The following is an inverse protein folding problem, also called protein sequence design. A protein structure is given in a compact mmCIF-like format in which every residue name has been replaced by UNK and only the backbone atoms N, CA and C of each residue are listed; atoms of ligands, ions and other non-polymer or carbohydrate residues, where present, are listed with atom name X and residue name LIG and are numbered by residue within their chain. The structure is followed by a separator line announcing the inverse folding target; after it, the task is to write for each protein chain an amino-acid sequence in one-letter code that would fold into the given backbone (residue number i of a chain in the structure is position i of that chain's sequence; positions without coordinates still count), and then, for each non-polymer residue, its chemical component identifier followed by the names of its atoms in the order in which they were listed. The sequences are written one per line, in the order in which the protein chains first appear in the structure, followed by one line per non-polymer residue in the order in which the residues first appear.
data_IF_946058030897
#
_entry.id   IF_946058030897
#
_cell.length_a   1.000
_cell.length_b   1.000
_cell.length_c   1.000
_cell.angle_alpha   90.00
_cell.angle_beta   90.00
_cell.angle_gamma   90.00
#
_symmetry.space_group_name_H-M   'P 1'
#
loop_
_entity.id
_entity.type
_entity.pdbx_description
1 polymer ?
#
# COMPACT_ATOMS: atom_id res chain seq x y z
N UNK A 1 22.84 -5.81 -0.59
CA UNK A 1 22.02 -5.14 -0.36
C UNK A 1 21.12 -5.73 1.42
N UNK A 2 20.91 -4.95 2.07
CA UNK A 2 20.16 -5.07 3.55
C UNK A 2 18.35 -5.82 2.08
N UNK A 3 17.61 -7.04 2.63
CA UNK A 3 16.87 -6.98 1.89
C UNK A 3 15.62 -6.36 2.78
N UNK A 4 15.28 -5.10 2.50
CA UNK A 4 14.01 -4.27 3.41
C UNK A 4 12.85 -4.93 2.70
N UNK A 5 11.85 -4.43 3.22
CA UNK A 5 10.49 -5.15 2.90
C UNK A 5 10.32 -6.13 2.80
N UNK A 6 11.12 -7.29 3.59
CA UNK A 6 11.02 -8.92 3.44
C UNK A 6 9.50 -9.14 2.92
N UNK A 7 8.43 -8.79 3.59
CA UNK A 7 7.28 -8.78 3.56
C UNK A 7 6.33 -7.65 3.10
N UNK A 8 5.25 -7.35 2.26
CA UNK A 8 4.59 -6.60 2.14
C UNK A 8 4.64 -5.18 2.94
N UNK A 9 5.13 -4.08 3.05
CA UNK A 9 4.17 -3.36 4.27
C UNK A 9 2.88 -3.06 4.62
N UNK A 10 2.78 -3.10 6.14
CA UNK A 10 1.23 -3.24 6.75
C UNK A 10 1.31 -1.99 7.21
N UNK A 11 0.48 -0.65 7.70
CA UNK A 11 0.29 0.21 7.81
C UNK A 11 -1.29 1.38 7.97
N UNK A 12 -0.80 2.51 8.17
CA UNK A 12 -1.87 3.11 7.67
C UNK A 12 -1.01 4.82 7.33
N UNK A 13 -2.26 5.38 6.55
CA UNK A 13 -1.93 6.38 5.87
C UNK A 13 -2.99 7.40 5.93
N UNK A 14 -2.75 9.01 6.06
CA UNK A 14 -3.48 9.65 6.15
C UNK A 14 -4.65 10.21 4.87
N UNK A 15 -4.66 9.94 3.86
CA UNK A 15 -4.98 10.63 2.63
C UNK A 15 -6.36 10.25 2.73
N UNK A 16 -6.88 9.10 2.87
CA UNK A 16 -8.04 8.51 2.44
C UNK A 16 -9.21 9.86 3.43
N UNK A 17 -8.75 9.69 4.59
CA UNK A 17 -9.50 10.36 5.86
C UNK A 17 -9.21 11.78 5.55
N UNK A 18 -8.16 12.43 5.62
CA UNK A 18 -7.90 13.58 5.76
C UNK A 18 -7.15 14.50 4.93
N UNK A 19 -6.87 13.72 3.67
CA UNK A 19 -6.21 14.42 2.40
C UNK A 19 -5.23 15.00 3.03
N UNK A 20 -4.90 16.58 2.35
CA UNK A 20 -3.75 17.19 2.57
C UNK A 20 -3.61 17.83 4.10
N UNK A 21 -4.39 17.56 4.73
CA UNK A 21 -4.92 18.27 6.45
C UNK A 21 -4.49 18.17 7.66
N UNK A 22 -3.88 16.36 8.30
CA UNK A 22 -3.77 16.04 8.91
C UNK A 22 -2.96 16.60 9.58
N UNK A 23 -3.09 16.43 11.07
CA UNK A 23 -2.53 16.91 12.25
C UNK A 23 -2.22 16.02 13.18
N UNK A 24 -0.53 16.67 13.78
CA UNK A 24 0.17 16.02 14.46
C UNK A 24 -0.89 14.71 15.59
N UNK A 25 -2.08 15.85 16.05
CA UNK A 25 -3.02 15.30 17.57
C UNK A 25 -3.18 13.88 16.24
N UNK A 26 -4.34 13.89 15.18
CA UNK A 26 -4.47 12.87 14.76
C UNK A 26 -3.66 11.40 13.98
N UNK A 27 -2.36 12.00 13.78
CA UNK A 27 -1.45 10.93 13.57
C UNK A 27 -1.09 10.07 14.67
N UNK A 28 -0.95 10.82 15.81
CA UNK A 28 -0.71 10.10 17.31
C UNK A 28 -2.16 9.35 17.70
N UNK A 29 -3.31 9.84 17.57
CA UNK A 29 -4.51 8.77 17.80
C UNK A 29 -4.76 7.55 16.74
N UNK A 30 -4.44 7.85 15.50
CA UNK A 30 -4.13 6.63 14.45
C UNK A 30 -2.97 5.80 15.05
N UNK A 31 -2.05 6.55 15.29
CA UNK A 31 -0.77 5.29 16.10
C UNK A 31 -1.21 4.76 17.09
N UNK A 32 -2.04 5.42 18.24
CA UNK A 32 -2.24 4.85 19.03
C UNK A 32 -3.12 3.50 19.03
N UNK A 33 -4.30 3.26 18.19
CA UNK A 33 -5.14 2.66 17.66
C UNK A 33 -4.61 1.49 16.62
N UNK A 34 -3.44 2.11 15.72
CA UNK A 34 -2.61 1.39 14.96
C UNK A 34 -1.82 -0.32 16.35
N UNK A 35 -1.14 0.49 17.31
CA UNK A 35 -0.11 0.12 18.21
C UNK A 35 -1.06 -1.33 19.06
N UNK A 36 -2.32 -0.65 19.57
CA UNK A 36 -3.15 -1.61 20.09
C UNK A 36 -3.72 -2.91 19.64
N UNK A 37 -4.60 -2.50 18.65
CA UNK A 37 -5.43 -3.09 17.90
C UNK A 37 -4.57 -4.03 16.67
N UNK A 38 -3.81 -3.55 15.97
CA UNK A 38 -3.38 -4.19 14.83
C UNK A 38 -1.67 -4.10 14.49
N UNK A 39 -0.77 -3.79 15.57
CA UNK A 39 0.42 -3.93 15.64
C UNK A 39 0.93 -5.44 16.04
N UNK A 40 0.29 -6.35 16.51
CA UNK A 40 0.08 -7.53 17.16
C UNK A 40 -0.24 -8.75 16.01
N UNK A 41 -1.47 -7.96 14.72
CA UNK A 41 -1.32 -8.67 13.64
C UNK A 41 -0.05 -8.41 12.43
N UNK A 42 1.06 -7.10 13.14
CA UNK A 42 1.35 -6.74 11.76
C UNK A 42 1.70 -5.55 10.85
N UNK A 43 0.54 -4.92 11.67
CA UNK A 43 0.30 -3.27 10.82
C UNK A 43 1.29 -2.42 11.82
N UNK A 44 2.14 -2.13 10.92
CA UNK A 44 3.18 -1.06 12.01
C UNK A 44 3.56 -0.10 11.69
N UNK A 45 3.33 0.27 10.80
CA UNK A 45 3.57 1.77 9.83
C UNK A 45 2.31 2.55 9.64
N UNK A 46 2.83 4.18 9.86
CA UNK A 46 2.11 5.26 9.93
C UNK A 46 2.50 6.23 9.27
N UNK A 47 2.19 6.46 8.04
CA UNK A 47 2.27 7.61 7.16
C UNK A 47 1.54 8.63 6.99
N UNK A 48 2.30 10.09 7.24
CA UNK A 48 1.97 11.35 6.82
C UNK A 48 1.90 11.84 5.92
N UNK A 49 0.87 11.56 4.76
CA UNK A 49 0.51 11.80 3.45
C UNK A 49 0.87 13.13 2.87
N UNK A 50 0.43 13.44 1.56
CA UNK A 50 1.34 14.78 0.82
C UNK A 50 0.69 16.08 1.63
N UNK A 51 1.67 17.06 1.24
CA UNK A 51 1.20 18.79 1.83
C UNK A 51 1.87 19.04 2.93
N UNK A 52 1.76 17.78 3.86
CA UNK A 52 2.36 18.33 5.70
C UNK A 52 3.15 19.24 5.56
N UNK A 53 3.73 20.12 4.37
CA UNK A 53 4.51 21.37 4.63
C UNK A 53 3.69 22.71 3.64
N UNK A 54 2.25 22.74 3.79
CA UNK A 54 1.77 23.78 3.29
C UNK A 54 1.15 24.17 4.99
N UNK A 55 1.34 25.25 5.18
CA UNK A 55 0.72 25.82 6.40
C UNK A 55 -1.06 25.96 5.96
N UNK A 56 -1.27 26.56 4.87
CA UNK A 56 -2.50 26.75 4.73
C UNK A 56 -3.39 25.52 3.75
N UNK A 57 -2.83 24.33 3.87
CA UNK A 57 -3.54 22.84 3.29
C UNK A 57 -5.21 22.89 3.49
N UNK A 58 -5.82 22.55 2.79
CA UNK A 58 -7.44 23.01 2.63
C UNK A 58 -8.00 21.04 2.23
N UNK A 59 -8.71 21.19 2.60
CA UNK A 59 -9.83 19.45 2.49
C UNK A 59 -9.96 19.75 0.70
N UNK A 60 -10.23 18.68 0.03
CA UNK A 60 -10.49 18.34 -1.07
C UNK A 60 -9.30 19.31 -2.01
N UNK A 61 -8.05 18.69 -2.01
CA UNK A 61 -7.41 18.98 -3.40
C UNK A 61 -6.37 19.92 -2.40
N UNK A 62 -5.80 20.81 -3.64
CA UNK A 62 -4.25 21.76 -3.27
C UNK A 62 -4.45 23.13 -3.38
N UNK A 63 -3.66 24.22 -3.01
CA UNK A 63 -4.26 25.24 -3.07
C UNK A 63 -2.66 25.84 -4.24
N UNK A 64 -3.73 26.38 -5.14
CA UNK A 64 -2.77 27.36 -6.15
C UNK A 64 -1.75 28.05 -5.61
N UNK A 65 -0.33 28.22 -5.89
CA UNK A 65 0.56 28.85 -5.62
C UNK A 65 0.49 28.94 -3.83
N UNK A 66 0.80 27.77 -3.48
CA UNK A 66 1.35 27.26 -2.24
C UNK A 66 2.21 27.68 -1.44
N UNK A 67 1.96 28.60 -0.31
CA UNK A 67 3.26 28.99 0.56
C UNK A 67 4.17 28.38 0.60
N UNK A 68 4.39 27.10 1.21
CA UNK A 68 5.52 25.91 1.79
C UNK A 68 6.05 26.72 2.47
N UNK A 69 6.59 26.26 4.21
CA UNK A 69 7.28 26.22 4.90
C UNK A 69 8.45 25.30 4.18
N UNK A 70 9.73 26.09 3.86
CA UNK A 70 11.38 25.56 3.40
C UNK A 70 12.29 25.84 4.41
N UNK A 71 13.55 25.10 4.54
CA UNK A 71 14.66 25.57 5.49
C UNK A 71 14.87 26.69 4.39
N UNK A 72 16.47 27.29 4.78
CA UNK A 72 17.06 28.06 4.40
C UNK A 72 18.01 27.58 3.18
N UNK A 73 17.88 25.85 2.27
CA UNK A 73 18.04 25.12 1.71
C UNK A 73 17.10 24.89 0.69
N UNK A 74 15.99 25.58 0.67
CA UNK A 74 14.62 24.73 0.25
C UNK A 74 14.14 23.48 0.59
N UNK A 75 14.68 22.84 0.83
CA UNK A 75 14.00 21.64 1.62
C UNK A 75 12.50 22.06 2.78
N UNK A 76 11.70 21.12 2.41
CA UNK A 76 10.08 20.88 2.83
C UNK A 76 10.47 20.81 4.56
N UNK A 77 10.17 21.78 5.14
CA UNK A 77 9.71 21.54 6.86
C UNK A 77 8.02 21.20 6.85
N UNK A 78 7.49 20.72 8.38
CA UNK A 78 6.30 20.54 8.67
C UNK A 78 5.73 21.74 9.02
N UNK A 79 4.51 22.08 8.92
CA UNK A 79 3.75 23.16 8.89
C UNK A 79 3.75 23.35 10.44
N UNK A 80 4.08 24.09 10.94
CA UNK A 80 4.14 24.06 12.91
C UNK A 80 2.82 24.56 13.20
N UNK A 81 1.94 25.06 13.13
CA UNK A 81 0.41 24.84 13.04
C UNK A 81 -0.38 23.69 12.99
N UNK A 82 0.11 22.59 12.19
CA UNK A 82 -0.53 21.05 11.67
C UNK A 82 0.52 20.27 12.58
N UNK A 83 1.61 20.83 12.98
CA UNK A 83 2.19 20.02 13.93
C UNK A 83 3.73 20.72 14.85
N UNK A 84 3.10 20.96 15.77
CA UNK A 84 3.12 22.14 16.70
C UNK A 84 5.18 21.43 17.57
N UNK A 85 5.15 20.09 17.37
CA UNK A 85 5.85 19.25 17.71
C UNK A 85 7.10 19.84 16.98
N UNK A 86 7.42 20.27 15.75
CA UNK A 86 8.17 20.71 14.55
C UNK A 86 9.08 22.00 15.25
N UNK A 87 8.24 22.75 15.57
CA UNK A 87 9.16 24.09 16.41
C UNK A 87 9.84 24.05 16.43
N UNK A 88 10.74 24.83 16.54
CA UNK A 88 11.75 25.57 16.88
C UNK A 88 13.42 24.80 15.83
N UNK A 89 12.45 24.16 14.87
CA UNK A 89 13.53 23.52 13.45
C UNK A 89 13.93 21.80 14.15
N UNK A 90 12.58 21.59 14.72
CA UNK A 90 13.26 19.84 15.32
C UNK A 90 12.48 19.32 14.28
N UNK A 91 11.74 19.86 13.02
CA UNK A 91 10.83 18.70 12.15
C UNK A 91 10.49 18.10 12.77
N UNK A 92 9.93 16.85 12.28
CA UNK A 92 9.26 15.34 12.37
C UNK A 92 10.52 14.45 13.44
N UNK A 93 11.13 14.84 13.94
CA UNK A 93 11.71 14.32 14.87
C UNK A 93 11.17 13.65 16.41
N UNK A 94 10.38 14.64 16.41
CA UNK A 94 9.30 14.52 18.06
C UNK A 94 8.30 13.68 17.52
N UNK A 95 7.82 13.62 16.42
CA UNK A 95 6.84 12.88 16.12
C UNK A 95 6.99 11.56 15.69
N UNK A 96 8.39 11.33 15.06
CA UNK A 96 8.82 10.40 14.78
C UNK A 96 9.24 9.45 15.92
N UNK A 97 9.55 10.15 17.31
CA UNK A 97 10.52 9.44 18.43
C UNK A 97 9.10 9.16 19.13
N UNK A 98 7.98 9.27 19.15
CA UNK A 98 6.39 9.10 19.88
C UNK A 98 6.21 8.00 19.36
N UNK A 99 5.94 8.06 17.27
CA UNK A 99 5.79 7.05 16.54
C UNK A 99 6.26 5.65 17.30
N UNK A 100 7.93 5.95 17.18
CA UNK A 100 8.65 4.85 17.96
C UNK A 100 8.49 4.26 18.85
N UNK A 101 8.58 5.14 19.65
CA UNK A 101 7.62 4.83 21.43
C UNK A 101 6.52 3.73 21.49
N UNK A 102 5.70 3.74 20.26
CA UNK A 102 4.60 2.67 20.27
C UNK A 102 5.01 1.55 19.77
N UNK A 103 6.73 1.38 19.10
CA UNK A 103 6.62 0.12 18.55
C UNK A 103 6.34 0.07 17.05
N UNK A 104 6.12 1.48 16.61
CA UNK A 104 5.40 1.49 15.02
C UNK A 104 7.08 1.94 14.62
N UNK A 105 6.88 2.28 12.76
CA UNK A 105 7.67 3.05 12.32
C UNK A 105 6.90 4.10 11.49
N UNK A 106 7.46 5.32 11.45
CA UNK A 106 7.07 6.44 10.62
C UNK A 106 7.28 6.62 9.40
N UNK A 107 6.65 7.16 8.55
CA UNK A 107 6.69 7.45 7.16
C UNK A 107 6.18 8.55 7.12
N UNK A 108 6.62 9.63 5.72
CA UNK A 108 6.07 10.35 5.01
C UNK A 108 6.14 10.75 3.64
N UNK A 109 5.42 11.46 3.17
CA UNK A 109 5.12 11.46 1.62
C UNK A 109 5.70 12.67 1.35
N UNK A 110 6.50 12.45 0.14
CA UNK A 110 7.12 13.64 -0.80
C UNK A 110 6.63 13.25 -2.13
N UNK A 111 6.56 14.91 -2.91
CA UNK A 111 6.71 15.30 -4.22
C UNK A 111 7.59 15.23 -4.95
N UNK A 112 7.96 14.18 -5.89
CA UNK A 112 9.42 14.72 -6.82
C UNK A 112 9.77 15.77 -6.80
N UNK A 113 10.75 15.93 -6.95
CA UNK A 113 11.96 17.51 -7.69
C UNK A 113 12.25 17.94 -6.84
N UNK A 114 12.15 19.53 -6.69
CA UNK A 114 12.49 20.70 -5.87
C UNK A 114 11.62 22.03 -5.81
N UNK A 115 11.32 22.23 -4.12
CA UNK A 115 10.15 23.67 -4.43
C UNK A 115 10.25 24.55 -5.35
N UNK A 116 9.45 25.07 -6.16
CA UNK A 116 9.05 25.94 -7.35
C UNK A 116 9.66 27.46 -6.44
N UNK A 117 9.16 27.60 -5.19
CA UNK A 117 9.80 29.01 -4.61
C UNK A 117 10.86 28.78 -3.98
N UNK A 118 11.61 27.81 -3.48
CA UNK A 118 13.22 27.17 -3.45
C UNK A 118 13.80 27.74 -4.75
N UNK A 119 13.62 27.56 -6.18
CA UNK A 119 14.46 27.79 -7.66
C UNK A 119 13.74 29.79 -7.58
N UNK A 120 12.93 29.99 -7.79
CA UNK A 120 12.41 31.35 -7.49
C UNK A 120 13.38 31.81 -6.68
N UNK A 121 13.58 31.66 -5.84
CA UNK A 121 14.46 32.58 -4.75
C UNK A 121 15.71 32.35 -4.44
N UNK A 122 16.50 31.34 -5.84
CA UNK A 122 17.68 31.37 -5.73
C UNK A 122 18.59 30.39 -4.58
N UNK A 123 17.46 29.58 -3.64
CA UNK A 123 18.00 29.08 -2.74
C UNK A 123 19.47 28.37 -2.75
N UNK A 124 20.49 28.28 -1.83
CA UNK A 124 21.58 27.77 -1.95
C UNK A 124 21.51 25.81 -1.36
N UNK A 125 22.16 25.40 -2.29
CA UNK A 125 22.35 23.86 -2.22
C UNK A 125 23.34 23.74 -1.21
N UNK A 126 23.03 22.97 0.12
CA UNK A 126 23.63 22.98 1.21
C UNK A 126 25.06 22.27 0.75
N UNK A 127 26.49 22.58 1.26
CA UNK A 127 27.36 22.15 1.20
C UNK A 127 27.52 22.08 -0.03
N UNK A 128 27.48 23.28 -1.23
CA UNK A 128 27.91 23.11 -2.64
C UNK A 128 28.04 24.92 -3.16
N UNK A 129 28.59 24.83 -4.01
CA UNK A 129 28.42 26.47 -4.75
C UNK A 129 27.61 26.60 -5.19
N UNK A 130 26.61 25.67 -5.59
CA UNK A 130 24.94 25.54 -6.17
C UNK A 130 23.86 26.10 -5.93
N UNK A 131 22.91 26.15 -6.59
CA UNK A 131 21.83 26.87 -5.95
C UNK A 131 20.51 25.92 -6.33
N UNK A 132 19.30 26.32 -6.28
CA UNK A 132 18.19 25.68 -6.50
C UNK A 132 17.88 25.59 -8.13
N UNK A 133 18.18 26.50 -9.05
CA UNK A 133 18.40 27.01 -10.09
C UNK A 133 19.23 26.02 -11.06
N UNK A 134 20.68 26.35 -10.71
CA UNK A 134 21.21 24.53 -10.93
C UNK A 134 20.59 23.22 -11.00
N UNK A 135 19.79 23.24 -9.61
CA UNK A 135 19.19 21.78 -9.39
C UNK A 135 18.06 21.28 -10.13
N UNK A 136 17.71 22.31 -10.72
CA UNK A 136 16.10 22.49 -10.96
C UNK A 136 16.17 22.33 -12.69
N UNK A 137 15.38 21.25 -13.08
CA UNK A 137 15.06 20.97 -14.69
C UNK A 137 13.06 22.02 -14.62
N UNK A 138 13.18 23.27 -15.06
CA UNK A 138 11.72 23.90 -14.98
C UNK A 138 11.16 23.28 -15.92
N UNK A 139 11.42 22.69 -17.01
CA UNK A 139 10.29 22.28 -18.12
C UNK A 139 9.92 20.58 -17.48
N UNK A 140 10.32 20.28 -16.25
CA UNK A 140 9.36 19.14 -15.70
C UNK A 140 8.63 19.57 -14.54
N UNK A 141 7.11 19.22 -14.82
CA UNK A 141 6.45 19.86 -13.91
C UNK A 141 5.28 18.42 -13.71
N UNK A 142 4.99 17.82 -12.30
CA UNK A 142 3.74 17.37 -12.02
C UNK A 142 2.25 18.20 -12.55
N UNK A 143 1.31 17.33 -12.85
CA UNK A 143 0.16 17.84 -14.29
C UNK A 143 -0.68 18.15 -12.93
N UNK A 144 -0.98 17.14 -11.73
CA UNK A 144 -1.86 17.95 -10.48
C UNK A 144 -1.49 18.26 -9.36
N UNK A 145 -0.36 18.79 -9.19
CA UNK A 145 -0.13 19.51 -7.79
C UNK A 145 1.47 20.78 -8.68
N UNK A 146 1.31 21.54 -8.04
CA UNK A 146 2.18 22.90 -8.58
C UNK A 146 3.30 23.26 -7.53
N UNK A 147 3.73 22.29 -6.66
CA UNK A 147 4.47 22.64 -5.61
C UNK A 147 6.17 22.81 -6.16
N UNK A 148 6.29 21.80 -6.97
CA UNK A 148 7.83 21.64 -7.41
C UNK A 148 8.00 21.51 -9.01
N UNK A 149 9.46 21.42 -9.61
CA UNK A 149 9.50 21.50 -10.25
C UNK A 149 10.63 19.90 -10.00
N UNK A 150 10.92 19.41 -11.35
CA UNK A 150 11.96 18.54 -11.05
C UNK A 150 13.54 18.85 -11.49
N UNK A 151 13.97 17.96 -10.76
CA UNK A 151 15.32 18.22 -10.73
C UNK A 151 15.84 18.04 -12.10
N UNK A 152 17.41 18.52 -12.17
CA UNK A 152 18.41 18.33 -13.28
C UNK A 152 19.16 17.34 -13.18
N UNK A 153 18.90 16.12 -13.80
CA UNK A 153 19.53 14.73 -13.30
C UNK A 153 20.96 14.68 -14.04
N UNK A 154 20.98 15.96 -14.80
CA UNK A 154 22.70 15.74 -15.67
C UNK A 154 23.11 16.66 -15.12
N UNK A 155 22.64 16.94 -14.31
CA UNK A 155 23.46 18.54 -13.09
C UNK A 155 23.78 18.33 -11.51
N UNK A 156 25.29 17.72 -11.18
CA UNK A 156 25.41 17.15 -9.82
C UNK A 156 24.86 17.88 -9.30
N UNK A 157 24.15 19.32 -9.00
CA UNK A 157 23.27 20.10 -7.88
C UNK A 157 22.20 19.46 -7.59
N UNK A 158 21.04 18.78 -8.56
CA UNK A 158 20.37 17.64 -8.09
C UNK A 158 20.72 16.55 -7.36
N UNK A 159 21.53 15.31 -7.17
CA UNK A 159 21.78 14.99 -6.57
C UNK A 159 22.08 15.10 -4.60
N UNK A 160 23.15 16.35 -5.07
CA UNK A 160 23.68 16.98 -3.71
C UNK A 160 22.31 17.81 -3.13
N UNK A 161 21.16 18.55 -3.81
CA UNK A 161 19.73 18.94 -2.84
C UNK A 161 19.22 17.51 -2.68
N UNK A 162 19.15 16.44 -3.09
CA UNK A 162 17.98 15.31 -2.95
C UNK A 162 18.89 14.81 -1.96
N UNK A 163 20.27 14.44 -1.64
CA UNK A 163 21.17 13.83 -0.47
C UNK A 163 20.75 14.56 0.48
N UNK A 164 20.81 15.71 0.66
CA UNK A 164 20.88 16.95 2.09
C UNK A 164 19.38 16.49 2.49
N UNK A 165 18.00 16.48 0.69
CA UNK A 165 16.63 16.76 1.74
C UNK A 165 16.09 15.19 2.22
N UNK A 166 16.93 14.02 1.72
CA UNK A 166 17.24 12.58 2.54
C UNK A 166 18.08 12.48 3.54
N UNK A 167 18.83 13.18 3.89
CA UNK A 167 19.72 13.36 5.07
C UNK A 167 18.56 14.42 5.92
N UNK A 168 17.71 15.38 5.75
CA UNK A 168 16.93 15.48 6.69
C UNK A 168 15.72 14.54 7.30
N UNK A 169 15.32 13.96 6.16
CA UNK A 169 14.36 12.77 6.67
C UNK A 169 14.88 12.09 7.49
N UNK A 170 15.79 11.40 6.94
CA UNK A 170 16.57 10.35 8.36
C UNK A 170 16.99 10.49 9.03
N UNK A 171 17.58 11.91 9.20
CA UNK A 171 17.44 12.90 10.61
C UNK A 171 16.01 13.02 11.56
N UNK A 172 15.20 12.95 10.93
CA UNK A 172 13.71 13.04 12.05
C UNK A 172 13.58 11.61 12.37
N UNK A 173 14.10 10.66 11.78
CA UNK A 173 13.52 9.21 11.71
C UNK A 173 12.76 8.06 10.70
N UNK A 174 12.95 9.08 9.67
CA UNK A 174 11.63 8.64 9.00
C UNK A 174 12.08 7.06 8.55
N UNK A 175 11.22 5.94 8.12
CA UNK A 175 11.61 4.69 8.06
C UNK A 175 10.88 4.25 6.61
N UNK A 176 9.91 5.06 6.66
CA UNK A 176 9.31 4.56 4.98
C UNK A 176 9.23 6.09 4.40
N UNK A 177 9.36 5.90 2.86
CA UNK A 177 9.11 7.20 2.20
C UNK A 177 8.24 6.58 1.23
N UNK A 178 7.20 7.96 1.08
CA UNK A 178 6.07 7.36 -0.62
C UNK A 178 6.64 8.85 -1.17
N UNK A 179 6.98 8.33 -2.44
CA UNK A 179 7.50 9.32 -3.36
C UNK A 179 6.49 9.46 -4.88
N UNK A 180 5.81 10.49 -5.02
CA UNK A 180 4.76 11.15 -5.68
C UNK A 180 5.43 11.18 -7.04
N UNK A 181 4.35 11.40 -8.00
CA UNK A 181 4.96 11.85 -9.29
C UNK A 181 5.99 11.19 -10.07
N UNK A 182 5.72 10.31 -9.94
CA UNK A 182 7.29 9.02 -10.15
C UNK A 182 6.57 7.92 -11.40
N UNK A 183 5.53 7.63 -11.54
CA UNK A 183 5.37 6.76 -12.61
C UNK A 183 4.07 6.77 -13.48
N UNK A 184 3.83 7.73 -13.32
CA UNK A 184 2.79 8.57 -14.58
C UNK A 184 2.64 10.10 -14.59
N UNK A 185 3.51 10.06 -15.97
CA UNK A 185 4.52 9.39 -16.11
C UNK A 185 5.90 8.69 -15.23
N UNK A 186 6.79 8.18 -16.41
CA UNK A 186 7.65 7.33 -15.09
C UNK A 186 9.14 8.31 -15.26
N UNK A 187 9.46 8.43 -14.18
CA UNK A 187 10.67 9.01 -14.07
C UNK A 187 12.08 7.76 -13.45
N UNK A 188 12.59 7.16 -14.53
CA UNK A 188 13.53 6.54 -13.66
C UNK A 188 14.63 7.07 -13.21
N UNK A 189 15.15 8.01 -13.75
CA UNK A 189 15.95 9.04 -13.37
C UNK A 189 15.88 9.51 -11.62
N UNK A 190 14.67 10.18 -11.48
CA UNK A 190 14.31 10.35 -10.23
C UNK A 190 14.27 9.14 -9.15
N UNK A 191 13.62 8.01 -9.70
CA UNK A 191 13.53 6.59 -9.19
C UNK A 191 15.17 6.31 -8.71
N UNK A 192 16.39 6.55 -9.36
CA UNK A 192 17.57 5.84 -9.30
C UNK A 192 17.79 7.30 -8.11
N UNK A 193 17.79 8.44 -8.08
CA UNK A 193 17.96 9.63 -7.64
C UNK A 193 18.05 9.44 -6.01
N UNK A 194 16.87 9.11 -5.94
CA UNK A 194 16.02 8.78 -4.44
C UNK A 194 16.76 7.70 -3.58
N UNK A 195 16.58 6.37 -4.77
CA UNK A 195 17.21 5.40 -4.29
C UNK A 195 19.06 5.43 -3.73
N UNK A 196 19.47 6.33 -4.57
CA UNK A 196 20.47 6.75 -4.05
C UNK A 196 20.69 7.65 -2.83
N UNK A 197 20.50 8.89 -2.61
CA UNK A 197 20.04 9.21 -1.63
C UNK A 197 19.66 8.92 -0.33
N UNK A 198 18.75 7.73 -0.55
CA UNK A 198 18.25 6.94 0.93
C UNK A 198 19.72 6.36 1.47
N UNK A 199 20.40 5.18 0.03
CA UNK A 199 21.74 4.77 0.30
C UNK A 199 22.67 5.83 0.85
N UNK A 200 22.84 6.40 1.05
CA UNK A 200 24.39 8.02 1.18
C UNK A 200 23.58 8.02 2.57
N UNK A 201 21.77 8.22 2.93
CA UNK A 201 21.55 8.97 4.06
C UNK A 201 22.07 7.99 5.30
N UNK A 202 22.17 6.66 5.03
CA UNK A 202 22.90 5.92 6.19
C UNK A 202 21.44 5.00 7.01
N UNK A 203 20.33 5.84 6.53
CA UNK A 203 19.09 5.11 7.73
C UNK A 203 18.55 4.06 6.53
N UNK A 204 17.83 2.76 6.91
CA UNK A 204 16.84 2.20 6.09
C UNK A 204 15.67 2.62 6.53
N UNK A 205 15.20 3.12 5.03
CA UNK A 205 14.13 3.65 4.71
C UNK A 205 13.61 2.93 3.32
N UNK A 206 12.57 2.25 3.44
CA UNK A 206 11.56 1.65 2.64
C UNK A 206 11.21 2.95 1.70
N UNK A 207 11.72 2.68 0.40
CA UNK A 207 10.66 3.57 -0.75
C UNK A 207 9.60 3.06 -1.37
N UNK A 208 8.57 3.82 -1.54
CA UNK A 208 7.32 3.38 -2.17
C UNK A 208 7.00 4.79 -2.71
N UNK A 209 6.94 4.10 -4.12
CA UNK A 209 6.27 5.22 -5.22
C UNK A 209 5.20 5.51 -6.03
N UNK A 210 4.86 6.26 -6.65
CA UNK A 210 3.55 6.98 -6.76
C UNK A 210 2.87 7.93 -7.50
N UNK A 211 2.11 8.25 -8.45
CA UNK A 211 1.09 7.33 -8.41
C UNK A 211 1.39 6.58 -9.80
N UNK A 212 0.51 5.00 -9.88
CA UNK A 212 0.47 4.66 -11.08
C UNK A 212 -0.63 4.80 -11.89
N UNK A 213 -0.62 3.95 -12.86
CA UNK A 213 -1.47 4.28 -13.78
C UNK A 213 -1.62 2.60 -14.87
N UNK A 214 -1.05 3.17 -16.20
CA UNK A 214 -0.53 1.54 -17.11
C UNK A 214 0.81 1.20 -17.28
N UNK A 215 1.82 1.24 -15.59
CA UNK A 215 3.14 1.04 -15.20
C UNK A 215 3.04 -0.40 -16.41
N UNK A 216 4.41 -0.09 -17.34
CA UNK A 216 4.98 -1.45 -17.95
C UNK A 216 5.67 -2.62 -17.48
N UNK A 217 4.99 -3.74 -16.95
CA UNK A 217 5.83 -4.80 -16.88
C UNK A 217 7.34 -5.37 -16.89
N UNK A 218 7.75 -4.22 -18.06
CA UNK A 218 9.02 -4.14 -18.70
C UNK A 218 9.99 -3.35 -17.46
N UNK A 219 9.59 -2.66 -16.86
CA UNK A 219 9.84 -2.22 -15.54
C UNK A 219 10.59 -2.64 -14.36
N UNK A 220 9.58 -4.04 -14.25
CA UNK A 220 10.10 -4.57 -13.28
C UNK A 220 10.97 -4.98 -12.20
N UNK A 221 12.26 -5.49 -13.34
CA UNK A 221 13.53 -5.07 -12.68
C UNK A 221 14.30 -4.21 -12.18
N UNK A 222 13.97 -2.35 -12.73
CA UNK A 222 14.49 -1.35 -12.25
C UNK A 222 13.57 -0.96 -10.81
N UNK A 223 12.24 -0.97 -10.98
CA UNK A 223 11.88 -1.03 -10.04
C UNK A 223 11.82 -1.76 -8.57
N UNK A 224 12.68 -3.43 -8.52
CA UNK A 224 12.66 -3.85 -7.71
C UNK A 224 14.52 -3.85 -7.85
N UNK A 225 15.27 -2.90 -8.41
CA UNK A 225 16.75 -2.47 -7.85
C UNK A 225 16.63 -1.17 -7.07
N UNK A 226 15.39 -0.35 -7.23
CA UNK A 226 15.50 0.69 -6.95
C UNK A 226 14.66 1.18 -5.63
N UNK A 227 13.13 0.27 -5.93
CA UNK A 227 12.23 0.98 -4.71
C UNK A 227 11.43 -0.77 -4.47
N UNK A 228 10.93 -0.21 -3.08
CA UNK A 228 10.84 -1.30 -1.94
C UNK A 228 9.02 -2.19 -2.68
N UNK A 229 8.64 -0.99 -3.22
CA UNK A 229 6.90 -1.04 -3.55
C UNK A 229 6.60 0.08 -4.59
N UNK A 230 5.86 -0.22 -5.53
CA UNK A 230 5.23 1.01 -6.40
C UNK A 230 3.93 0.66 -6.57
N UNK A 231 3.09 1.80 -6.90
CA UNK A 231 1.78 1.60 -7.54
C UNK A 231 1.62 1.33 -8.99
N UNK A 232 0.49 0.70 -8.90
CA UNK A 232 0.08 -0.21 -10.24
C UNK A 232 -1.61 0.17 -11.02
N UNK A 233 -1.84 1.35 -9.87
CA UNK A 233 -2.89 1.74 -10.25
C UNK A 233 -3.13 2.95 -10.14
N UNK A 234 -4.25 4.22 -10.53
CA UNK A 234 -4.68 5.47 -10.24
C UNK A 234 -5.39 5.34 -8.69
N UNK A 235 -5.05 6.78 -8.06
CA UNK A 235 -5.92 6.81 -6.75
C UNK A 235 -7.46 5.67 -6.50
N UNK A 236 -7.30 4.55 -5.65
CA UNK A 236 -8.09 3.81 -5.49
C UNK A 236 -9.41 4.49 -4.40
N UNK A 237 -10.57 4.37 -4.33
CA UNK A 237 -11.99 4.68 -3.53
C UNK A 237 -12.89 3.83 -3.41
N UNK A 238 -13.55 3.95 -2.00
CA UNK A 238 -14.80 2.71 -1.72
C UNK A 238 -15.64 2.93 -2.60
N UNK A 239 -15.34 2.36 -3.45
CA UNK A 239 -16.34 1.87 -5.25
C UNK A 239 -16.04 0.78 -5.62
N UNK A 240 -17.57 -0.27 -6.08
CA UNK A 240 -17.22 -1.30 -6.49
C UNK A 240 -16.49 -1.36 -7.77
N UNK A 241 -16.35 -0.73 -8.77
CA UNK A 241 -15.65 -0.24 -9.96
C UNK A 241 -13.96 -0.07 -10.14
N UNK A 242 -13.66 0.95 -8.63
CA UNK A 242 -12.20 0.81 -8.56
C UNK A 242 -11.80 -0.94 -7.70
N UNK A 243 -12.46 -1.44 -7.05
CA UNK A 243 -11.92 -2.66 -6.41
C UNK A 243 -11.96 -3.43 -7.56
N UNK A 244 -13.32 -4.10 -8.44
CA UNK A 244 -13.51 -4.50 -9.30
C UNK A 244 -12.17 -4.25 -10.53
N UNK A 245 -11.77 -3.52 -11.17
CA UNK A 245 -10.47 -2.90 -11.66
C UNK A 245 -9.31 -3.46 -11.24
N UNK A 246 -8.83 -3.82 -9.94
CA UNK A 246 -7.71 -4.18 -9.02
C UNK A 246 -7.43 -5.73 -9.55
N UNK A 247 -8.98 -6.63 -9.72
CA UNK A 247 -8.61 -8.14 -10.33
C UNK A 247 -7.69 -7.86 -11.23
N UNK A 248 -7.59 -7.95 -12.38
CA UNK A 248 -6.63 -7.36 -13.43
C UNK A 248 -5.51 -6.98 -12.83
N UNK A 249 -5.53 -5.92 -12.65
CA UNK A 249 -4.33 -5.34 -12.43
C UNK A 249 -3.20 -6.18 -11.72
N UNK A 250 -4.02 -6.79 -10.53
CA UNK A 250 -3.24 -7.57 -9.59
C UNK A 250 -2.98 -9.07 -10.51
N UNK A 251 -3.76 -9.59 -10.67
CA UNK A 251 -3.24 -10.44 -11.61
C UNK A 251 -2.25 -10.48 -13.17
N UNK A 252 -2.25 -9.45 -13.36
CA UNK A 252 -0.82 -9.15 -14.02
C UNK A 252 0.24 -9.14 -13.47
N UNK A 253 0.32 -8.07 -12.13
CA UNK A 253 1.53 -8.05 -11.71
C UNK A 253 1.94 -8.88 -9.99
N UNK A 254 1.23 -10.14 -9.61
CA UNK A 254 1.27 -10.79 -8.65
C UNK A 254 2.62 -11.95 -9.47
N UNK A 255 2.93 -12.04 -10.27
CA UNK A 255 3.81 -13.17 -10.84
C UNK A 255 4.69 -12.55 -10.28
N UNK A 256 5.02 -11.17 -9.93
CA UNK A 256 5.97 -10.19 -9.87
C UNK A 256 6.37 -10.21 -8.20
N UNK A 257 5.47 -10.28 -7.67
CA UNK A 257 5.82 -10.12 -6.71
C UNK A 257 6.65 -10.94 -5.72
N UNK A 258 7.90 -10.20 -4.53
CA UNK A 258 9.12 -11.28 -3.91
C UNK A 258 9.46 -10.57 -2.84
N UNK A 259 9.67 -10.98 -2.11
CA UNK A 259 10.82 -9.89 -0.60
C UNK A 259 11.84 -9.31 -1.36
N UNK A 260 10.66 -7.66 -0.82
CA UNK A 260 11.96 -6.69 -0.87
C UNK A 260 11.56 -5.93 -2.38
N UNK A 261 10.73 -6.41 -3.12
CA UNK A 261 9.69 -5.44 -4.44
C UNK A 261 8.34 -5.67 -4.63
N UNK A 262 7.69 -5.10 -4.34
CA UNK A 262 5.92 -4.99 -4.45
C UNK A 262 5.01 -4.29 -4.97
N UNK A 263 4.25 -4.41 -6.25
CA UNK A 263 3.31 -4.03 -6.73
C UNK A 263 2.23 -3.46 -5.37
N UNK A 264 1.80 -2.53 -5.57
CA UNK A 264 0.94 -2.57 -4.94
C UNK A 264 -0.13 -1.43 -5.62
N UNK A 265 -1.44 -2.03 -4.93
CA UNK A 265 -2.86 -1.51 -5.67
C UNK A 265 -3.69 -0.56 -4.63
N UNK A 266 -2.73 0.43 -4.13
CA UNK A 266 -3.17 1.09 -3.17
C UNK A 266 -3.68 1.01 -2.07
N UNK A 267 -4.03 2.21 -1.68
CA UNK A 267 -4.30 2.11 -0.14
C UNK A 267 -6.07 1.54 0.24
N UNK A 268 -6.37 1.20 1.23
CA UNK A 268 -7.38 0.17 1.64
C UNK A 268 -8.64 1.29 2.12
N UNK A 269 -9.29 1.94 1.61
CA UNK A 269 -10.49 2.89 1.90
C UNK A 269 -11.47 2.35 2.57
N UNK A 270 -11.00 1.91 3.94
CA UNK A 270 -11.86 1.27 4.96
C UNK A 270 -11.88 1.97 5.97
N UNK A 271 -12.58 1.76 7.07
CA UNK A 271 -13.04 2.73 7.64
C UNK A 271 -13.74 3.82 7.70
N UNK A 272 -13.64 4.46 8.54
CA UNK A 272 -14.28 6.53 8.68
C UNK A 272 -12.80 7.12 7.42
N UNK A 273 -13.69 7.21 6.28
CA UNK A 273 -13.15 8.29 5.62
C UNK A 273 -13.45 9.60 4.93
N UNK A 274 -13.23 10.40 3.73
CA UNK A 274 -13.32 11.75 3.64
C UNK A 274 -13.56 12.84 4.57
N UNK A 275 -13.07 12.83 5.73
CA UNK A 275 -13.30 13.53 6.84
C UNK A 275 -12.89 14.91 6.36
N UNK A 276 -11.79 14.97 5.24
CA UNK A 276 -11.11 16.06 5.26
C UNK A 276 -10.79 15.27 3.35
N UNK A 277 -10.83 14.51 2.75
CA UNK A 277 -9.96 13.95 2.27
C UNK A 277 -10.63 14.78 0.55
N UNK A 278 -9.59 14.03 0.00
CA UNK A 278 -9.40 15.42 -1.70
C UNK A 278 -11.12 14.84 -2.54
N UNK A 279 -11.31 13.85 -2.20
CA UNK A 279 -12.90 13.35 -2.59
C UNK A 279 -13.54 12.57 -1.97
N UNK A 280 -14.62 13.02 -1.90
CA UNK A 280 -15.85 12.83 -1.36
C UNK A 280 -16.05 13.55 0.36
N UNK A 281 -17.33 13.17 1.14
CA UNK A 281 -17.23 13.90 2.28
C UNK A 281 -16.95 12.87 3.18
N UNK A 282 -17.15 12.96 4.68
CA UNK A 282 -17.23 12.79 6.00
C UNK A 282 -18.09 11.15 5.84
N UNK A 283 -17.67 10.11 6.08
CA UNK A 283 -18.50 8.45 5.73
C UNK A 283 -17.73 7.94 6.61
N UNK A 284 -18.50 6.32 6.70
CA UNK A 284 -18.11 5.21 6.94
C UNK A 284 -17.63 4.68 5.36
N UNK A 285 -16.60 4.00 5.07
CA UNK A 285 -16.53 3.15 3.76
C UNK A 285 -17.80 2.75 3.48
N UNK A 286 -18.05 3.23 2.00
CA UNK A 286 -19.46 2.14 1.14
C UNK A 286 -19.20 0.96 0.52
N UNK A 287 -18.32 0.45 0.73
CA UNK A 287 -17.75 -0.83 0.76
C UNK A 287 -18.61 -1.85 1.71
N UNK A 288 -19.59 -2.71 0.81
CA UNK A 288 -20.24 -3.59 1.63
C UNK A 288 -19.60 -4.69 2.52
N UNK A 289 -19.88 -4.81 3.66
CA UNK A 289 -19.05 -6.22 4.10
C UNK A 289 -18.35 -7.21 3.65
N UNK A 290 -18.90 -7.66 2.51
CA UNK A 290 -18.39 -8.66 1.54
C UNK A 290 -17.53 -8.02 0.47
N UNK A 291 -17.65 -6.69 0.23
CA UNK A 291 -16.45 -6.33 -0.87
C UNK A 291 -15.39 -5.92 -0.30
N UNK A 292 -15.94 -4.97 1.28
CA UNK A 292 -14.32 -5.02 2.16
C UNK A 292 -13.50 -6.45 2.55
N UNK A 293 -14.03 -7.44 2.45
CA UNK A 293 -13.36 -8.94 2.75
C UNK A 293 -13.15 -9.30 1.13
N UNK A 294 -13.54 -8.98 0.18
CA UNK A 294 -13.13 -9.19 -1.44
C UNK A 294 -11.95 -8.26 -1.38
N UNK A 295 -11.85 -6.69 -0.99
CA UNK A 295 -10.45 -6.30 -1.46
C UNK A 295 -9.61 -6.84 -0.22
N UNK A 296 -9.64 -7.06 0.52
CA UNK A 296 -8.55 -7.55 1.92
C UNK A 296 -8.41 -8.46 1.13
N UNK A 297 -8.88 -9.62 0.89
CA UNK A 297 -8.30 -11.00 0.32
C UNK A 297 -7.45 -10.90 -0.84
N UNK A 298 -8.13 -10.09 -2.09
CA UNK A 298 -7.40 -9.98 -3.33
C UNK A 298 -5.94 -9.24 -3.01
N UNK A 299 -5.86 -8.26 -2.12
CA UNK A 299 -4.06 -7.76 -1.70
C UNK A 299 -3.62 -8.90 -1.49
N UNK A 300 -4.39 -9.80 0.07
CA UNK A 300 -3.50 -10.53 0.32
C UNK A 300 -2.89 -11.96 -0.72
N UNK A 301 -4.12 -12.17 -1.27
CA UNK A 301 -3.79 -13.36 -2.56
C UNK A 301 -2.67 -12.97 -3.22
N UNK A 302 -2.75 -11.85 -3.48
CA UNK A 302 -2.23 -10.72 -4.42
C UNK A 302 -0.56 -10.31 -3.97
N UNK A 303 -0.71 -10.12 -2.24
CA UNK A 303 0.51 -9.81 -1.62
C UNK A 303 0.72 -8.47 -1.88
N UNK A 304 0.00 -7.37 -2.27
CA UNK A 304 -0.09 -5.90 -2.45
C UNK A 304 0.25 -5.92 -0.91
N UNK A 305 1.43 -4.66 -0.63
CA UNK A 305 0.83 -3.53 0.59
C UNK A 305 -0.28 -3.70 1.07
N UNK A 306 -0.85 -3.16 2.65
CA UNK A 306 -1.61 -3.21 3.40
C UNK A 306 -1.62 -1.85 3.54
N UNK A 307 -2.35 -1.07 3.29
CA UNK A 307 -2.45 0.34 3.84
C UNK A 307 -3.25 0.76 3.91
N UNK A 308 -4.26 1.12 5.42
CA UNK A 308 -5.36 1.37 5.10
C UNK A 308 -5.49 3.03 5.76
N UNK A 309 -6.60 3.95 4.55
CA UNK A 309 -6.62 5.40 4.78
C UNK A 309 -7.28 5.53 5.94
N UNK A 310 -8.30 5.00 6.45
CA UNK A 310 -9.60 5.57 7.36
C UNK A 310 -9.02 5.73 8.55
N UNK A 311 -9.79 6.82 9.08
CA UNK A 311 -9.87 7.31 10.75
C UNK A 311 -9.45 6.12 11.86
N UNK A 312 -8.37 5.58 12.19
CA UNK A 312 -8.92 4.48 13.34
C UNK A 312 -9.38 4.39 14.06
N UNK A 313 -9.39 5.70 15.39
CA UNK A 313 -9.91 5.67 16.21
C UNK A 313 -11.87 6.09 15.97
N UNK A 314 -11.86 6.65 14.85
CA UNK A 314 -13.42 6.68 14.78
C UNK A 314 -13.92 5.80 13.81
N UNK A 315 -13.19 4.65 12.87
CA UNK A 315 -13.57 3.76 12.92
C UNK A 315 -14.85 2.39 12.82
N UNK A 316 -15.38 1.96 12.49
CA UNK A 316 -16.68 1.12 13.14
C UNK A 316 -15.67 0.20 13.56
N UNK A 317 -16.05 -0.74 14.84
CA UNK A 317 -15.18 -1.83 15.37
C UNK A 317 -14.86 -3.07 14.42
N UNK A 318 -16.52 -2.96 13.71
CA UNK A 318 -16.32 -4.42 13.20
C UNK A 318 -14.83 -4.28 11.85
N UNK A 319 -14.72 -2.68 11.24
CA UNK A 319 -13.63 -2.58 10.61
C UNK A 319 -12.52 -2.76 11.06
N UNK A 320 -11.67 -2.72 12.54
CA UNK A 320 -10.69 -2.97 12.95
C UNK A 320 -10.87 -4.59 13.39
N UNK A 321 -11.84 -5.30 13.36
CA UNK A 321 -12.00 -6.87 13.96
C UNK A 321 -11.53 -7.20 12.57
N UNK A 322 -12.00 -6.88 11.21
CA UNK A 322 -11.43 -7.25 9.48
C UNK A 322 -10.08 -6.95 9.56
N UNK A 323 -9.73 -5.91 9.71
CA UNK A 323 -8.14 -5.47 9.71
C UNK A 323 -7.24 -6.87 10.51
N UNK A 324 -7.85 -6.79 11.65
CA UNK A 324 -7.22 -7.64 12.58
C UNK A 324 -7.13 -8.97 12.62
N UNK A 325 -7.90 -9.72 12.01
CA UNK A 325 -7.98 -11.08 11.05
C UNK A 325 -6.56 -11.39 11.00
N UNK A 326 -6.40 -12.84 11.91
CA UNK A 326 -4.56 -13.07 11.93
C UNK A 326 -4.71 -13.82 10.38
N UNK A 327 -5.49 -14.49 9.79
CA UNK A 327 -5.42 -14.90 8.72
C UNK A 327 -4.87 -13.56 7.49
N UNK A 328 -5.56 -12.24 7.28
CA UNK A 328 -4.94 -11.01 6.84
C UNK A 328 -3.35 -11.23 7.08
N UNK A 329 -2.94 -11.10 7.94
CA UNK A 329 -1.22 -11.13 8.00
C UNK A 329 -0.87 -12.12 7.95
N UNK A 330 -1.46 -13.24 8.12
CA UNK A 330 -0.34 -14.43 8.35
C UNK A 330 -0.10 -14.84 6.63
N UNK A 331 -1.27 -14.76 6.06
CA UNK A 331 -1.31 -15.40 4.75
C UNK A 331 -0.01 -14.39 3.81
N UNK A 332 -0.53 -12.66 4.22
CA UNK A 332 0.37 -12.10 3.19
C UNK A 332 1.43 -11.89 3.52
N UNK A 333 2.34 -12.23 4.22
CA UNK A 333 3.76 -12.81 4.78
C UNK A 333 4.24 -13.73 4.18
N UNK A 334 3.32 -14.99 4.29
CA UNK A 334 3.93 -16.55 4.37
C UNK A 334 3.67 -17.20 3.33
N UNK A 335 2.29 -17.01 2.46
CA UNK A 335 2.02 -17.24 1.39
C UNK A 335 2.88 -16.71 0.07
N UNK A 336 3.41 -17.43 -0.49
CA UNK A 336 3.63 -17.25 -2.04
C UNK A 336 3.09 -17.80 -3.75
N UNK A 337 3.48 -17.72 -4.60
CA UNK A 337 2.86 -17.83 -5.99
C UNK A 337 1.06 -17.54 -6.26
N UNK A 338 0.76 -16.64 -5.63
CA UNK A 338 -0.29 -16.25 -5.96
C UNK A 338 -0.81 -15.68 -7.25
N UNK A 339 -1.69 -15.97 -7.87
CA UNK A 339 -2.27 -16.37 -8.94
C UNK A 339 -3.64 -16.62 -9.29
N UNK A 340 -4.50 -15.75 -10.03
CA UNK A 340 -5.49 -15.92 -10.38
C UNK A 340 -5.42 -17.21 -11.55
N UNK A 341 -6.21 -18.28 -11.12
CA UNK A 341 -6.06 -19.32 -11.85
C UNK A 341 -7.36 -19.66 -12.36
N UNK A 342 -8.35 -19.71 -12.22
CA UNK A 342 -9.79 -19.17 -13.17
C UNK A 342 -10.40 -17.59 -13.51
N UNK A 343 -11.02 -17.23 -14.53
CA UNK A 343 -12.07 -16.35 -15.12
C UNK A 343 -12.54 -16.63 -15.56
N UNK A 344 -13.78 -16.39 -15.25
CA UNK A 344 -15.02 -17.50 -15.86
C UNK A 344 -16.31 -16.10 -15.95
N UNK A 345 -16.86 -15.42 -17.26
CA UNK A 345 -17.88 -14.68 -17.27
C UNK A 345 -19.09 -15.41 -17.50
N UNK A 346 -20.02 -15.24 -16.23
CA UNK A 346 -21.29 -16.25 -15.99
C UNK A 346 -22.56 -15.39 -15.77
N UNK A 347 -22.97 -14.88 -16.79
CA UNK A 347 -24.56 -14.08 -16.75
C UNK A 347 -24.34 -13.01 -16.28
N UNK A 348 -24.74 -12.30 -15.10
CA UNK A 348 -24.27 -10.95 -14.54
C UNK A 348 -23.03 -10.62 -13.74
N UNK A 349 -21.94 -11.64 -13.78
CA UNK A 349 -20.86 -11.21 -13.00
C UNK A 349 -19.72 -12.24 -13.37
N UNK A 350 -19.04 -12.65 -12.99
CA UNK A 350 -17.17 -13.52 -13.51
C UNK A 350 -17.16 -13.86 -11.72
N UNK A 351 -17.10 -15.71 -12.00
CA UNK A 351 -16.22 -16.34 -11.12
C UNK A 351 -14.85 -16.00 -11.13
N UNK A 352 -13.85 -15.14 -10.26
CA UNK A 352 -13.03 -15.10 -10.34
C UNK A 352 -12.29 -16.19 -9.14
N UNK A 353 -10.77 -16.78 -9.38
CA UNK A 353 -10.54 -18.01 -8.28
C UNK A 353 -9.09 -17.53 -8.31
N UNK A 354 -8.14 -17.21 -7.28
CA UNK A 354 -6.87 -17.15 -7.05
C UNK A 354 -6.71 -18.38 -5.81
N UNK A 355 -5.33 -19.23 -5.96
CA UNK A 355 -4.85 -19.42 -5.36
C UNK A 355 -3.40 -19.16 -4.58
N UNK A 356 -2.99 -19.73 -3.62
CA UNK A 356 -1.49 -19.08 -2.97
C UNK A 356 -0.71 -20.30 -2.18
N UNK A 357 0.38 -20.39 -2.04
CA UNK A 357 1.02 -21.70 -0.84
C UNK A 357 1.69 -21.23 0.10
N UNK A 358 1.80 -22.14 0.93
CA UNK A 358 2.52 -21.88 2.06
C UNK A 358 2.92 -23.59 2.77
N UNK A 359 4.05 -23.82 2.05
CA UNK A 359 4.17 -25.16 2.46
C UNK A 359 3.40 -26.22 1.92
N UNK A 360 2.62 -26.92 2.63
CA UNK A 360 1.84 -27.88 2.28
C UNK A 360 0.09 -27.48 2.34
N UNK A 361 0.00 -26.52 2.29
CA UNK A 361 -1.10 -25.55 2.86
C UNK A 361 -1.33 -25.01 1.34
N UNK A 362 -2.84 -25.45 0.73
CA UNK A 362 -3.18 -24.04 -0.79
C UNK A 362 -4.01 -23.13 -0.09
N UNK A 363 -4.38 -21.87 -0.52
CA UNK A 363 -5.21 -21.21 -0.07
C UNK A 363 -5.69 -21.05 -1.40
N UNK A 364 -7.28 -20.90 -1.03
CA UNK A 364 -7.92 -20.78 -2.20
C UNK A 364 -9.08 -19.79 -1.94
N UNK A 365 -8.82 -18.44 -2.67
CA UNK A 365 -10.04 -17.62 -3.17
C UNK A 365 -11.14 -17.12 -3.98
N UNK A 366 -12.29 -17.60 -3.46
CA UNK A 366 -13.23 -18.19 -4.81
C UNK A 366 -14.29 -16.50 -4.51
N UNK A 367 -14.00 -15.71 -5.63
CA UNK A 367 -14.78 -14.28 -5.78
C UNK A 367 -15.80 -14.41 -6.96
N UNK A 368 -16.37 -13.87 -6.30
CA UNK A 368 -18.14 -13.74 -7.62
C UNK A 368 -18.12 -12.43 -7.43
N UNK A 369 -18.47 -11.59 -8.50
CA UNK A 369 -18.56 -9.96 -8.77
C UNK A 369 -19.51 -9.73 -9.68
N UNK A 370 -20.82 -10.56 -9.42
CA UNK A 370 -22.31 -10.70 -9.85
C UNK A 370 -23.24 -9.67 -8.46
N UNK A 371 -24.54 -9.44 -8.91
CA UNK A 371 -25.09 -8.74 -7.96
C UNK A 371 -26.09 -9.56 -7.06
N UNK A 372 -26.04 -10.63 -7.02
CA UNK A 372 -26.88 -11.54 -6.58
C UNK A 372 -25.42 -13.17 -6.28
N UNK A 373 -25.75 -13.68 -4.77
CA UNK A 373 -25.20 -14.87 -4.38
C UNK A 373 -24.87 -16.20 -5.32
N UNK A 374 -24.18 -16.56 -5.08
CA UNK A 374 -23.79 -17.61 -6.12
C UNK A 374 -23.10 -18.90 -5.38
N UNK A 375 -23.89 -19.96 -5.68
CA UNK A 375 -23.32 -21.47 -5.70
C UNK A 375 -21.67 -21.67 -6.12
N UNK A 376 -20.44 -21.87 -6.21
CA UNK A 376 -19.82 -22.39 -7.41
C UNK A 376 -18.73 -24.10 -6.74
N UNK A 377 -18.67 -24.63 -7.43
CA UNK A 377 -18.26 -26.07 -7.49
C UNK A 377 -17.24 -26.14 -7.97
N UNK A 378 -15.83 -25.85 -7.41
CA UNK A 378 -14.61 -26.02 -7.85
C UNK A 378 -13.66 -27.01 -7.62
N UNK A 379 -13.53 -28.02 -8.74
CA UNK A 379 -12.56 -29.19 -8.96
C UNK A 379 -11.55 -28.77 -8.20
N UNK A 380 -11.32 -30.41 -6.94
CA UNK A 380 -10.14 -29.99 -6.26
C UNK A 380 -8.77 -29.81 -7.07
N UNK A 381 -9.25 -30.82 -8.28
CA UNK A 381 -7.55 -31.22 -9.51
C UNK A 381 -7.58 -29.71 -9.79
N UNK A 382 -8.26 -28.98 -10.13
CA UNK A 382 -8.07 -27.42 -10.63
C UNK A 382 -7.41 -26.61 -9.39
N UNK A 383 -7.19 -26.93 -7.91
CA UNK A 383 -6.87 -25.63 -7.52
C UNK A 383 -5.47 -26.64 -6.64
N UNK A 384 -5.25 -28.12 -7.17
CA UNK A 384 -4.17 -28.44 -6.04
C UNK A 384 -3.50 -28.77 -7.29
N UNK A 385 -4.03 -29.21 -8.71
CA UNK A 385 -3.11 -29.86 -9.22
C UNK A 385 -3.65 -32.04 -9.16
N UNK A 386 -3.55 -32.24 -10.40
CA UNK A 386 -4.45 -33.89 -10.50
C UNK A 386 -3.50 -34.73 -9.45
N UNK A 387 -2.23 -34.65 -9.49
CA UNK A 387 -1.35 -35.73 -8.49
C UNK A 387 -2.01 -35.41 -7.16
N UNK A 388 -1.69 -33.92 -6.35
CA UNK A 388 -1.98 -33.80 -5.37
C UNK A 388 -3.51 -34.34 -5.11
N UNK A 389 -4.26 -33.53 -6.11
CA UNK A 389 -5.74 -34.09 -5.38
C UNK A 389 -6.39 -35.67 -5.06
N UNK A 390 -5.37 -36.43 -5.10
CA UNK A 390 -5.42 -37.75 -4.63
C UNK A 390 -5.23 -38.09 -3.60
N UNK A 391 -4.37 -36.90 -2.51
CA UNK A 391 -4.11 -36.94 -1.00
C UNK A 391 -5.54 -36.54 -0.19
N UNK A 392 -5.22 -36.77 1.25
CA UNK A 392 -6.79 -36.18 2.04
C UNK A 392 -6.01 -34.72 2.59
N UNK A 393 -7.46 -33.86 2.29
CA UNK A 393 -7.35 -32.65 2.27
C UNK A 393 -8.29 -32.42 3.44
N UNK A 394 -8.04 -31.44 3.99
CA UNK A 394 -8.59 -30.95 5.02
C UNK A 394 -9.19 -29.04 4.60
N UNK A 395 -10.57 -28.47 5.32
CA UNK A 395 -10.71 -26.81 4.43
C UNK A 395 -10.82 -26.65 6.02
N UNK A 396 -10.75 -25.36 5.80
CA UNK A 396 -10.80 -23.81 6.74
C UNK A 396 -10.99 -22.97 6.19
N UNK A 397 -12.24 -22.22 6.86
CA UNK A 397 -12.70 -21.12 6.22
C UNK A 397 -11.91 -19.83 7.21
N UNK A 398 -11.47 -18.89 6.49
CA UNK A 398 -10.29 -17.89 6.77
C UNK A 398 -11.03 -16.50 7.86
N UNK A 399 -12.03 -16.40 6.86
CA UNK A 399 -13.37 -15.38 7.38
C UNK A 399 -14.39 -15.49 8.41
N UNK A 400 -14.56 -16.80 8.70
CA UNK A 400 -15.27 -17.71 10.00
C UNK A 400 -14.56 -18.67 10.18
N UNK A 401 -13.17 -18.53 10.88
CA UNK A 401 -12.70 -19.25 11.75
C UNK A 401 -13.83 -20.52 12.57
N UNK A 402 -13.77 -21.95 12.47
CA UNK A 402 -14.69 -23.18 12.64
C UNK A 402 -15.26 -23.47 11.47
N UNK A 403 -15.93 -23.02 10.39
CA UNK A 403 -16.48 -23.30 9.87
C UNK A 403 -15.49 -23.78 8.71
N UNK A 404 -15.83 -25.69 7.86
CA UNK A 404 -15.13 -26.47 7.73
C UNK A 404 -15.75 -26.80 6.45
N UNK A 405 -15.69 -26.18 4.89
CA UNK A 405 -16.40 -25.81 3.67
C UNK A 405 -16.02 -27.88 3.07
N UNK A 406 -17.06 -28.91 3.22
CA UNK A 406 -16.89 -29.75 2.55
C UNK A 406 -16.37 -30.00 1.29
N UNK A 407 -15.60 -31.27 1.47
CA UNK A 407 -15.38 -31.51 -0.23
C UNK A 407 -16.13 -32.51 -0.35
N UNK A 408 -16.82 -32.30 -1.89
CA UNK A 408 -17.86 -33.40 -2.72
C UNK A 408 -17.71 -34.35 -3.57
N UNK A 409 -17.23 -35.20 -3.48
CA UNK A 409 -16.93 -35.64 -4.69
C UNK A 409 -18.07 -36.13 -5.35
N UNK A 410 -18.36 -36.28 -6.74
CA UNK A 410 -18.59 -36.66 -8.30
C UNK A 410 -18.39 -37.51 -8.54
N UNK A 411 -19.21 -37.83 -9.57
CA UNK A 411 -18.69 -39.15 -10.60
C UNK A 411 -17.02 -38.98 -11.48
N UNK A 412 -17.20 -37.67 -11.78
CA UNK A 412 -16.46 -36.85 -12.89
C UNK A 412 -15.08 -35.95 -11.55
N UNK A 413 -15.28 -35.91 -10.69
CA UNK A 413 -13.93 -35.54 -9.71
C UNK A 413 -13.90 -36.33 -8.30
N UNK A 414 -13.42 -37.56 -8.48
CA UNK A 414 -13.61 -38.78 -7.32
C UNK A 414 -13.32 -37.94 -6.23
N UNK A 415 -11.86 -37.39 -6.47
CA UNK A 415 -11.31 -36.75 -5.31
C UNK A 415 -11.94 -35.73 -4.48
N UNK A 416 -13.13 -35.08 -5.06
CA UNK A 416 -14.01 -33.73 -4.27
C UNK A 416 -14.01 -32.58 -5.23
N UNK A 417 -15.05 -31.76 -5.32
CA UNK A 417 -15.03 -30.21 -5.18
C UNK A 417 -15.36 -29.55 -4.04
N UNK A 418 -14.51 -28.65 -3.95
CA UNK A 418 -14.91 -27.39 -3.24
C UNK A 418 -16.48 -26.80 -3.04
N UNK A 419 -17.40 -27.48 -2.87
CA UNK A 419 -18.66 -26.06 -2.98
C UNK A 419 -18.76 -24.59 -1.82
N UNK A 420 -19.15 -23.81 -2.67
CA UNK A 420 -19.12 -22.76 -1.36
C UNK A 420 -20.10 -21.57 -2.06
N UNK A 421 -20.65 -21.26 -0.82
CA UNK A 421 -21.85 -20.19 -1.43
C UNK A 421 -21.53 -19.02 -0.89
N UNK A 422 -20.79 -18.85 -2.49
CA UNK A 422 -19.87 -16.80 -2.21
C UNK A 422 -21.25 -15.55 -2.27
N UNK A 423 -21.02 -15.30 -1.53
CA UNK A 423 -21.95 -13.85 -1.30
C UNK A 423 -21.79 -12.50 -2.93
N UNK A 424 -22.84 -11.92 -3.11
CA UNK A 424 -22.74 -10.83 -4.24
C UNK A 424 -21.50 -9.63 -3.50
N UNK A 425 -20.50 -9.68 -5.12
CA UNK A 425 -19.75 -9.17 -5.11
C UNK A 425 -18.31 -9.13 -3.83
N UNK A 426 -18.65 -10.64 -3.45
CA UNK A 426 -17.88 -11.67 -2.51
C UNK A 426 -17.41 -12.43 -2.45
N UNK A 427 -16.37 -12.99 -1.29
CA UNK A 427 -15.22 -14.02 -1.56
C UNK A 427 -15.83 -15.02 -0.16
N UNK A 428 -15.07 -16.65 -0.82
CA UNK A 428 -14.95 -17.58 0.39
C UNK A 428 -13.63 -17.80 0.40
N UNK A 429 -13.11 -17.55 0.98
CA UNK A 429 -11.17 -17.51 1.76
C UNK A 429 -10.88 -19.04 2.30
N UNK A 430 -10.58 -20.42 1.98
CA UNK A 430 -10.24 -21.38 2.46
C UNK A 430 -8.73 -21.77 2.14
N UNK A 431 -8.32 -22.67 3.26
CA UNK A 431 -7.25 -22.71 3.67
C UNK A 431 -7.84 -24.15 2.80
N UNK A 432 -6.84 -25.12 2.55
CA UNK A 432 -6.99 -26.60 2.12
C UNK A 432 -5.21 -27.24 2.25
N UNK A 433 -5.38 -28.00 3.63
CA UNK A 433 -4.07 -28.97 4.34
C UNK A 433 -4.12 -30.26 3.74
N UNK A 434 -2.83 -30.70 3.04
CA UNK A 434 -2.70 -31.89 3.23
C UNK A 434 -2.25 -32.49 4.76
N UNK A 435 -3.25 -33.83 4.89
CA UNK A 435 -3.00 -34.33 6.21
C UNK A 435 -1.71 -34.85 5.65
N UNK A 436 -0.42 -35.43 6.90
CA UNK A 436 0.62 -36.49 6.11
C UNK A 436 -0.41 -37.66 6.32
N UNK A 437 -0.11 -38.91 5.13
CA UNK A 437 -0.21 -40.43 5.48
C UNK A 437 0.31 -40.88 7.24
N UNK A 438 -0.88 -41.07 7.92
CA UNK A 438 -0.18 -41.69 8.97
C UNK A 438 0.36 -43.34 8.19
N UNK A 439 1.35 -43.23 8.31
CA UNK A 439 1.91 -45.07 7.80
C UNK A 439 1.20 -45.77 8.86
N UNK A 440 0.16 -46.69 8.52
CA UNK A 440 -0.35 -47.92 9.06
C UNK A 440 0.74 -48.36 9.69
N UNK A 441 0.75 -48.95 10.50
CA UNK A 441 2.44 -49.62 11.11
C UNK A 441 2.19 -51.38 11.32
#
# INVERSE_FOLDING_TARGET
MSLHARTPPMGWNSWDSFGTTVTQDEVLANARVLAERLLPHGWDTVVVDIDWYDPAARAHGYNDGSSLVLDAFGRQLPAENRFPSAAGGRGFRPLADEVHALGLRFGVHMMRGIPRIAVEQDLPVEGTSWTARDAADTTSVCPWNDDNYGLDHDHPAAQAYLDGLVAQLAGWGVDFLKVDDMLAPYHPDAVEAWARAIERSGRDIVLSLSPGTHLSTAQVDHLREHAQMWRISDDLWDRWEDVHAQFARLARWAPFQQPGGWADADMLPLGRIGLRAERGDDRQSRLTPDEQRTILTLWVMARSPLIVGGDLPTSDPATLDLLANPAVGHVLRAATGGREIVREPLGDGELIVWTSVEDATTYVAAFWTGPEPRTVSLPLSSLVGHAAARDTWTTRDLWEPGTTPDLHPTTWEPEGALVLDVPSHGVRWTALDTRPNQETS
#
